data_IF_946002947888
#
_entry.id   IF_946002947888
#
_cell.length_a   1.000
_cell.length_b   1.000
_cell.length_c   1.000
_cell.angle_alpha   90.00
_cell.angle_beta   90.00
_cell.angle_gamma   90.00
#
_symmetry.space_group_name_H-M   'P 1'
#
loop_
_entity.id
_entity.type
_entity.pdbx_description
1 polymer ?
#
# COMPACT_ATOMS: atom_id res chain seq x y z
N UNK A 1 -24.21 18.68 -33.12
CA UNK A 1 -24.88 18.76 -32.46
C UNK A 1 -24.80 17.79 -31.55
N UNK A 2 -24.89 16.77 -32.18
CA UNK A 2 -24.57 14.99 -31.66
C UNK A 2 -23.29 14.80 -30.97
N UNK A 3 -22.05 15.50 -31.29
CA UNK A 3 -20.69 15.41 -30.96
C UNK A 3 -20.36 15.84 -29.50
N UNK A 4 -20.99 16.90 -29.27
CA UNK A 4 -20.81 17.83 -28.02
C UNK A 4 -21.89 17.04 -27.18
N UNK A 5 -22.78 16.52 -27.27
CA UNK A 5 -23.48 15.54 -26.21
C UNK A 5 -23.42 14.53 -26.05
N UNK A 6 -22.28 13.44 -27.03
CA UNK A 6 -21.93 12.70 -26.36
C UNK A 6 -20.71 12.92 -25.58
N UNK A 7 -19.96 14.15 -25.81
CA UNK A 7 -18.76 14.11 -24.80
C UNK A 7 -19.12 15.00 -23.66
N UNK A 8 -20.22 15.71 -23.67
CA UNK A 8 -20.98 15.80 -22.34
C UNK A 8 -21.64 15.03 -21.68
N UNK A 9 -21.75 13.54 -21.89
CA UNK A 9 -22.46 12.64 -21.21
C UNK A 9 -20.92 11.44 -21.14
N UNK A 10 -20.10 11.52 -21.98
CA UNK A 10 -18.86 10.99 -21.37
C UNK A 10 -17.98 11.84 -19.89
N UNK A 11 -17.94 13.14 -19.97
CA UNK A 11 -17.82 13.87 -18.97
C UNK A 11 -18.33 13.89 -17.64
N UNK A 12 -19.74 13.61 -17.82
CA UNK A 12 -20.81 13.36 -16.41
C UNK A 12 -20.42 11.67 -15.51
N UNK A 13 -20.01 10.96 -16.40
CA UNK A 13 -19.58 9.48 -15.97
C UNK A 13 -18.58 9.34 -15.86
N UNK A 14 -17.38 10.61 -15.75
CA UNK A 14 -16.08 10.43 -15.51
C UNK A 14 -16.32 11.19 -14.15
N UNK A 15 -17.24 12.19 -13.80
CA UNK A 15 -17.10 12.72 -12.75
C UNK A 15 -18.08 11.88 -11.46
N UNK A 16 -18.98 11.20 -12.51
CA UNK A 16 -19.43 10.23 -11.52
C UNK A 16 -18.67 9.18 -10.56
N UNK A 17 -17.64 8.54 -11.76
CA UNK A 17 -16.96 7.55 -11.19
C UNK A 17 -15.61 8.21 -10.14
N UNK A 18 -14.93 9.55 -10.56
CA UNK A 18 -14.20 10.27 -9.69
C UNK A 18 -14.68 10.11 -8.43
N UNK A 19 -16.27 10.83 -8.82
CA UNK A 19 -16.67 11.12 -7.03
C UNK A 19 -16.56 10.07 -6.27
N UNK A 20 -17.27 8.73 -6.89
CA UNK A 20 -17.33 7.20 -6.01
C UNK A 20 -16.01 6.81 -5.87
N UNK A 21 -14.87 7.22 -6.09
CA UNK A 21 -13.81 6.71 -5.48
C UNK A 21 -13.27 7.63 -4.76
N UNK A 22 -13.31 9.02 -4.25
CA UNK A 22 -13.13 10.29 -3.95
C UNK A 22 -13.93 9.72 -2.03
N UNK A 23 -15.30 9.11 -2.47
CA UNK A 23 -16.00 8.74 -1.02
C UNK A 23 -15.90 7.40 -0.59
N UNK A 24 -15.27 6.40 -1.19
CA UNK A 24 -14.39 4.95 -0.85
C UNK A 24 -13.24 5.26 -0.51
N UNK A 25 -12.37 6.46 -0.29
CA UNK A 25 -11.24 6.64 -0.25
C UNK A 25 -11.34 7.24 1.14
N UNK A 26 -12.75 8.42 1.16
CA UNK A 26 -12.45 8.76 2.56
C UNK A 26 -12.63 8.11 3.38
N UNK A 27 -13.93 6.98 3.26
CA UNK A 27 -14.48 6.41 4.08
C UNK A 27 -13.45 5.28 4.93
N UNK A 28 -12.30 4.52 3.75
CA UNK A 28 -11.06 3.95 4.26
C UNK A 28 -10.56 4.79 5.11
N UNK A 29 -9.96 6.18 4.53
CA UNK A 29 -8.82 6.88 5.66
C UNK A 29 -10.09 7.16 7.03
N UNK A 30 -11.04 7.49 6.98
CA UNK A 30 -11.86 7.99 8.63
C UNK A 30 -12.05 6.61 9.15
N UNK A 31 -12.26 5.33 8.60
CA UNK A 31 -11.91 3.91 9.35
C UNK A 31 -10.56 3.55 9.72
N UNK A 32 -9.41 4.26 9.37
CA UNK A 32 -8.36 3.98 10.16
C UNK A 32 -7.91 5.03 10.68
N UNK A 33 -8.12 5.90 11.09
CA UNK A 33 -8.37 6.70 11.86
C UNK A 33 -9.40 6.79 13.08
N UNK A 34 -9.87 5.70 13.05
CA UNK A 34 -11.00 5.25 14.13
C UNK A 34 -10.63 4.05 14.57
N UNK A 35 -10.15 3.46 14.00
CA UNK A 35 -9.16 2.31 14.66
C UNK A 35 -7.79 2.56 15.65
N UNK A 36 -7.28 3.50 14.84
CA UNK A 36 -6.27 4.52 15.62
C UNK A 36 -6.25 4.25 16.91
N UNK A 37 -7.81 5.26 17.23
CA UNK A 37 -8.13 5.85 18.10
C UNK A 37 -8.36 4.71 19.25
N UNK A 38 -9.23 3.51 18.50
CA UNK A 38 -9.31 2.68 19.48
C UNK A 38 -8.03 2.06 20.03
N UNK A 39 -7.71 1.92 19.32
CA UNK A 39 -5.90 0.99 19.63
C UNK A 39 -5.27 1.70 20.64
N UNK A 40 -5.33 3.09 20.07
CA UNK A 40 -4.32 3.71 21.01
C UNK A 40 -4.14 3.60 22.72
N UNK A 41 -4.83 3.18 23.50
CA UNK A 41 -5.19 3.15 24.51
C UNK A 41 -4.45 1.46 24.95
N UNK A 42 -4.35 0.94 24.03
CA UNK A 42 -3.45 -0.67 23.83
C UNK A 42 -1.86 0.22 23.77
N UNK A 43 -1.61 0.90 22.84
CA UNK A 43 -0.51 1.39 22.61
C UNK A 43 0.26 1.32 23.53
N UNK A 44 -0.80 3.17 24.53
CA UNK A 44 0.22 3.27 25.64
C UNK A 44 0.53 2.73 26.74
N UNK A 45 -0.33 1.07 27.03
CA UNK A 45 -0.19 0.15 28.15
C UNK A 45 1.12 -0.60 28.06
N UNK A 46 1.16 -0.87 26.42
CA UNK A 46 1.92 -1.82 25.97
C UNK A 46 3.36 -1.88 25.35
N UNK A 47 3.30 -1.01 24.69
CA UNK A 47 4.13 -0.70 23.61
C UNK A 47 5.40 0.52 24.61
N UNK A 48 4.76 1.29 25.33
CA UNK A 48 5.45 2.74 25.96
C UNK A 48 5.81 2.44 27.27
N UNK A 49 5.50 1.18 27.87
CA UNK A 49 6.05 0.56 28.80
C UNK A 49 7.29 -0.58 28.47
N UNK A 50 7.85 -0.75 27.25
CA UNK A 50 8.77 -1.78 26.77
C UNK A 50 10.21 -0.84 26.59
N UNK A 51 11.21 -1.63 26.49
CA UNK A 51 12.37 -1.23 26.32
C UNK A 51 12.35 -0.85 24.54
N UNK A 52 13.10 0.14 24.58
CA UNK A 52 13.30 0.65 22.71
C UNK A 52 13.76 -0.70 22.36
N UNK A 53 13.25 -1.27 21.81
CA UNK A 53 14.14 -2.70 20.60
C UNK A 53 13.96 -1.90 18.81
N UNK A 54 14.96 -2.26 18.34
CA UNK A 54 14.42 -1.73 16.81
C UNK A 54 13.55 -2.55 16.03
N UNK A 55 12.77 -3.30 16.52
CA UNK A 55 11.46 -3.46 16.01
C UNK A 55 10.30 -2.65 16.90
N UNK A 56 10.31 -2.40 17.96
CA UNK A 56 9.68 -1.61 18.71
C UNK A 56 9.98 -0.18 17.76
N UNK A 57 10.99 0.11 17.51
CA UNK A 57 11.09 1.00 16.50
C UNK A 57 10.24 1.49 15.46
N UNK A 58 10.57 0.40 14.82
CA UNK A 58 10.12 0.13 13.31
C UNK A 58 8.39 0.59 13.32
N UNK A 59 7.91 -0.68 14.41
CA UNK A 59 6.53 -0.49 14.41
C UNK A 59 5.91 1.07 14.64
N UNK A 60 6.98 1.73 15.41
CA UNK A 60 6.15 3.12 15.68
C UNK A 60 6.91 4.03 14.35
N UNK A 61 7.76 4.03 13.68
CA UNK A 61 7.79 4.25 12.65
C UNK A 61 6.52 4.24 11.71
N UNK A 62 6.08 2.75 11.64
CA UNK A 62 5.46 2.45 10.71
C UNK A 62 3.74 3.34 10.78
N UNK A 63 3.72 3.10 12.32
CA UNK A 63 2.32 3.59 12.57
C UNK A 63 1.98 5.29 12.52
N UNK A 64 2.88 6.04 13.00
CA UNK A 64 3.20 7.18 13.09
C UNK A 64 3.15 7.95 11.46
N UNK A 65 3.80 7.41 10.39
CA UNK A 65 4.11 7.95 9.47
C UNK A 65 3.37 7.75 8.48
N UNK A 66 2.06 6.61 8.50
CA UNK A 66 1.02 6.10 8.05
C UNK A 66 0.00 7.21 8.62
N UNK A 67 0.10 7.16 9.79
CA UNK A 67 -1.00 8.36 10.97
C UNK A 67 -1.11 9.44 9.62
N UNK A 68 0.65 10.23 9.44
CA UNK A 68 0.72 11.44 8.76
C UNK A 68 0.16 11.49 7.71
N UNK A 69 0.09 10.52 7.16
CA UNK A 69 -0.28 10.26 5.51
C UNK A 69 -1.72 10.75 5.47
N UNK A 70 -2.17 9.49 6.14
CA UNK A 70 -3.68 9.97 6.31
C UNK A 70 -4.56 11.56 6.61
N UNK A 71 -3.64 11.93 7.14
CA UNK A 71 -3.86 13.30 7.83
C UNK A 71 -4.07 14.23 6.68
N UNK A 72 -1.76 14.56 5.74
CA UNK A 72 -2.21 15.10 4.62
C UNK A 72 -2.84 14.37 3.77
N UNK A 73 -3.28 13.33 4.02
CA UNK A 73 -4.38 13.39 2.00
C UNK A 73 -5.74 13.68 2.31
N UNK A 74 -6.03 13.54 4.01
CA UNK A 74 -7.45 14.82 4.06
C UNK A 74 -7.32 15.99 4.04
N UNK A 75 -6.01 16.35 4.81
CA UNK A 75 -6.09 18.19 3.89
C UNK A 75 -5.72 18.45 2.70
N UNK A 76 -5.18 17.78 1.51
CA UNK A 76 -5.22 17.75 -0.05
C UNK A 76 -6.03 17.89 -0.49
N UNK A 77 -7.50 17.68 -0.04
CA UNK A 77 -8.91 17.65 -0.13
C UNK A 77 -9.69 18.63 0.17
N UNK A 78 -8.99 19.27 0.98
CA UNK A 78 -9.48 20.40 1.71
C UNK A 78 -9.64 22.33 0.57
N UNK A 79 -10.79 22.45 0.68
CA UNK A 79 -11.07 23.56 -0.19
C UNK A 79 -10.18 25.24 0.15
N UNK A 80 -9.15 24.95 0.72
CA UNK A 80 -8.33 25.79 1.10
C UNK A 80 -7.23 26.19 0.87
N UNK A 81 -6.63 24.87 -0.08
CA UNK A 81 -5.57 24.60 -0.70
C UNK A 81 -5.05 26.06 -1.75
N UNK A 82 -3.83 26.80 -1.51
CA UNK A 82 -3.26 27.35 -2.49
C UNK A 82 -2.56 27.00 -3.61
N UNK A 83 -2.57 27.34 -5.29
CA UNK A 83 -1.23 27.06 -6.15
C UNK A 83 -0.11 26.37 -5.90
N UNK A 84 0.27 27.55 -4.99
CA UNK A 84 1.81 27.67 -4.22
C UNK A 84 1.99 26.70 -3.48
N UNK A 85 0.62 26.53 -2.54
CA UNK A 85 1.20 25.21 -1.32
C UNK A 85 0.83 24.14 -1.59
N UNK A 86 0.04 23.82 -2.85
CA UNK A 86 0.15 22.53 -3.88
C UNK A 86 1.42 21.81 -3.97
N UNK A 87 2.15 22.44 -4.24
CA UNK A 87 3.51 21.98 -4.68
C UNK A 87 4.16 21.29 -3.61
N UNK A 88 4.36 22.48 -2.48
CA UNK A 88 5.15 21.66 -1.39
C UNK A 88 4.40 20.51 -0.92
N UNK A 89 3.30 20.54 -0.78
CA UNK A 89 1.97 19.75 -0.01
C UNK A 89 2.84 18.09 -0.82
N UNK A 90 1.98 18.07 -1.93
CA UNK A 90 1.89 17.01 -2.63
C UNK A 90 3.89 16.11 -2.35
N UNK A 91 4.77 17.04 -2.92
CA UNK A 91 6.03 16.39 -2.59
C UNK A 91 6.05 16.05 -1.35
N UNK A 92 5.88 16.79 0.14
CA UNK A 92 5.91 15.98 1.20
C UNK A 92 5.12 14.70 1.19
N UNK A 93 4.04 14.51 1.26
CA UNK A 93 3.07 13.33 0.74
C UNK A 93 3.45 12.48 0.18
N UNK A 94 4.19 12.14 -1.03
CA UNK A 94 4.71 11.63 -1.71
C UNK A 94 6.46 10.79 -0.87
N UNK A 95 7.10 12.25 -0.49
CA UNK A 95 8.10 11.61 0.27
C UNK A 95 7.82 10.48 1.21
N UNK A 96 6.66 11.09 2.29
CA UNK A 96 5.64 10.06 3.03
C UNK A 96 5.67 8.42 2.94
N UNK A 97 4.93 9.10 1.64
CA UNK A 97 4.17 7.69 1.19
C UNK A 97 5.90 6.38 0.46
N UNK A 98 7.07 7.24 0.02
CA UNK A 98 8.37 6.33 -0.44
C UNK A 98 8.87 6.19 0.93
N UNK A 99 8.64 6.77 2.24
CA UNK A 99 9.51 6.19 3.35
C UNK A 99 8.00 5.15 4.36
N UNK A 100 7.46 4.98 3.65
CA UNK A 100 6.14 4.17 4.60
C UNK A 100 6.52 2.87 3.27
N UNK A 101 6.73 2.94 2.40
CA UNK A 101 7.11 2.10 1.88
C UNK A 101 7.84 1.00 1.65
N UNK A 102 9.22 2.06 2.44
CA UNK A 102 10.57 1.60 2.80
C UNK A 102 10.52 0.47 4.28
N UNK A 103 9.79 1.60 5.04
CA UNK A 103 9.40 0.80 6.21
C UNK A 103 8.57 -0.32 6.13
N UNK A 104 7.68 -0.63 4.91
CA UNK A 104 7.20 -1.98 4.75
C UNK A 104 7.71 -3.06 3.88
N UNK A 105 8.95 -2.66 3.66
CA UNK A 105 10.08 -3.52 2.80
C UNK A 105 10.94 -3.83 4.16
N UNK A 106 11.43 -3.16 4.66
CA UNK A 106 11.85 -3.55 5.85
C UNK A 106 11.45 -4.13 7.11
N UNK A 107 10.34 -4.52 7.18
CA UNK A 107 9.49 -4.91 8.02
C UNK A 107 8.78 -6.45 7.81
N UNK A 108 8.43 -7.23 6.12
CA UNK A 108 8.20 -7.76 5.07
C UNK A 108 9.76 -9.09 5.60
N UNK A 109 10.73 -8.08 5.26
CA UNK A 109 11.92 -8.50 4.95
C UNK A 109 12.39 -9.33 6.22
N UNK A 110 12.46 -8.64 7.19
CA UNK A 110 13.68 -8.92 8.75
C UNK A 110 11.79 -9.98 9.14
N UNK A 111 10.91 -10.08 9.03
CA UNK A 111 9.74 -11.20 9.22
C UNK A 111 10.26 -12.09 8.53
N UNK A 112 10.66 -12.36 7.11
CA UNK A 112 11.01 -13.29 6.31
C UNK A 112 12.70 -13.92 7.42
N UNK A 113 13.63 -12.75 7.26
CA UNK A 113 14.58 -13.34 8.19
C UNK A 113 14.35 -13.49 9.78
N UNK A 114 13.74 -13.40 10.16
CA UNK A 114 13.48 -13.85 11.91
C UNK A 114 12.21 -15.44 11.70
N UNK A 115 11.83 -15.86 10.78
CA UNK A 115 11.11 -16.70 10.75
C UNK A 115 12.09 -18.14 9.99
N UNK A 116 13.11 -17.81 8.82
CA UNK A 116 14.22 -18.67 8.91
C UNK A 116 15.22 -18.71 9.89
N UNK A 117 14.83 -18.10 10.71
CA UNK A 117 16.29 -18.44 11.79
C UNK A 117 17.53 -17.58 11.55
N UNK A 118 16.71 -16.75 11.15
CA UNK A 118 18.11 -15.22 11.08
C UNK A 118 19.02 -15.62 9.91
N UNK A 119 18.49 -16.08 8.69
CA UNK A 119 19.58 -16.69 7.82
C UNK A 119 18.70 -15.93 6.64
N UNK A 120 20.26 -14.81 6.44
CA UNK A 120 19.72 -14.18 4.84
C UNK A 120 19.19 -14.64 3.81
N UNK A 121 20.01 -15.85 3.01
CA UNK A 121 19.31 -16.28 2.01
C UNK A 121 17.81 -16.20 1.37
N UNK A 122 16.96 -16.37 1.83
CA UNK A 122 15.32 -16.39 1.67
C UNK A 122 15.01 -15.06 1.73
N UNK A 123 15.63 -13.87 2.69
CA UNK A 123 15.07 -13.12 2.64
C UNK A 123 16.11 -11.59 1.59
N UNK A 124 17.02 -11.92 0.75
CA UNK A 124 17.86 -11.30 -0.27
C UNK A 124 16.74 -11.08 -1.02
N UNK A 125 16.19 -12.19 -1.58
CA UNK A 125 14.83 -11.99 -2.82
C UNK A 125 14.15 -11.43 -2.48
N UNK A 126 13.43 -11.09 -1.27
CA UNK A 126 12.20 -10.58 -1.06
C UNK A 126 12.62 -9.02 -0.64
N UNK A 127 14.02 -8.53 0.15
CA UNK A 127 14.60 -7.28 -0.10
C UNK A 127 14.85 -7.08 -0.94
N UNK A 128 15.47 -7.48 -2.60
CA UNK A 128 15.20 -6.90 -3.34
C UNK A 128 14.30 -6.51 -4.54
N UNK A 129 13.21 -7.32 -4.32
CA UNK A 129 12.32 -6.93 -5.18
C UNK A 129 11.24 -6.01 -4.47
N UNK A 130 11.03 -6.07 -3.17
CA UNK A 130 10.68 -5.11 -2.16
C UNK A 130 10.68 -3.48 -3.08
N UNK A 131 12.39 -3.67 -2.80
CA UNK A 131 12.61 -1.83 -3.30
C UNK A 131 12.70 -1.52 -4.46
N UNK A 132 12.33 -2.70 -5.65
CA UNK A 132 12.12 -1.85 -6.64
C UNK A 132 10.94 -1.28 -7.00
N UNK A 133 9.23 -0.89 -5.93
CA UNK A 133 8.21 -0.26 -5.74
C UNK A 133 8.83 1.33 -5.36
N UNK A 134 9.60 1.18 -4.31
CA UNK A 134 9.96 2.85 -3.88
C UNK A 134 10.34 3.75 -4.79
N UNK A 135 11.85 2.64 -5.79
CA UNK A 135 12.31 3.25 -6.47
C UNK A 135 11.67 3.53 -8.02
N UNK A 136 9.94 2.56 -8.70
CA UNK A 136 9.41 3.14 -9.53
C UNK A 136 8.82 4.28 -9.21
N UNK A 137 8.19 4.87 -7.89
CA UNK A 137 7.18 5.64 -7.58
C UNK A 137 8.20 6.67 -7.37
N UNK A 138 9.27 7.05 -6.85
CA UNK A 138 10.28 8.11 -7.15
C UNK A 138 10.65 8.59 -8.49
N UNK A 139 10.39 7.58 -9.93
CA UNK A 139 10.45 7.79 -10.50
C UNK A 139 9.48 8.39 -11.52
N UNK A 140 8.49 7.89 -10.95
CA UNK A 140 6.91 8.30 -11.52
C UNK A 140 6.69 9.57 -10.84
N UNK A 141 6.72 10.04 -9.70
CA UNK A 141 6.91 11.16 -8.75
C UNK A 141 7.62 12.23 -9.23
N UNK A 142 9.02 12.06 -9.87
CA UNK A 142 9.77 13.23 -10.82
C UNK A 142 9.51 13.57 -11.81
N UNK A 143 8.45 12.84 -12.25
CA UNK A 143 7.66 12.98 -14.10
C UNK A 143 6.75 13.76 -14.04
N UNK A 144 5.84 14.16 -12.47
CA UNK A 144 4.46 14.31 -12.17
C UNK A 144 4.67 15.94 -11.76
N UNK A 145 3.81 16.84 -12.56
CA UNK A 145 3.47 18.41 -12.74
C UNK A 145 2.21 18.52 -11.15
N UNK A 146 2.41 19.26 -10.87
CA UNK A 146 1.33 19.63 -9.20
C UNK A 146 0.83 21.31 -10.09
N UNK A 147 -0.64 21.06 -9.63
CA UNK A 147 -1.30 22.39 -10.38
C UNK A 147 -2.52 21.92 -9.13
N UNK A 148 -3.55 22.94 -9.12
CA UNK A 148 -4.99 23.26 -8.61
C UNK A 148 -5.83 21.79 -9.34
N UNK A 149 -6.76 21.51 -8.47
CA UNK A 149 -7.79 20.71 -9.33
C UNK A 149 -9.27 21.58 -9.75
N UNK A 150 -9.43 21.33 -11.08
CA UNK A 150 -9.73 22.38 -11.89
C UNK A 150 -11.37 22.20 -11.15
N UNK A 151 -12.10 23.52 -11.67
CA UNK A 151 -13.35 23.42 -10.65
C UNK A 151 -14.74 22.08 -11.66
N UNK A 152 -15.31 21.41 -11.03
CA UNK A 152 -15.95 21.88 -9.53
C UNK A 152 -15.06 21.51 -8.36
N UNK A 153 -13.90 20.41 -8.67
CA UNK A 153 -13.30 19.83 -7.49
C UNK A 153 -12.28 20.75 -6.83
N UNK A 154 -12.05 20.25 -5.52
CA UNK A 154 -11.05 21.10 -4.87
C UNK A 154 -9.78 20.31 -4.39
N UNK A 155 -8.91 21.44 -4.30
CA UNK A 155 -7.50 20.55 -3.56
C UNK A 155 -6.79 20.46 -4.81
N UNK A 156 -5.32 19.51 -4.37
CA UNK A 156 -4.49 19.16 -5.32
C UNK A 156 -4.76 17.96 -6.35
N UNK A 157 -4.06 18.73 -7.94
CA UNK A 157 -4.64 17.71 -8.75
C UNK A 157 -2.83 17.50 -9.54
N UNK A 158 -2.71 16.22 -10.16
CA UNK A 158 -1.50 16.01 -10.44
C UNK A 158 -1.53 15.74 -12.15
N UNK A 159 -0.71 16.41 -12.95
CA UNK A 159 -0.57 15.94 -14.62
C UNK A 159 0.39 15.19 -15.14
N UNK A 160 0.42 14.46 -15.97
CA UNK A 160 1.78 13.83 -16.38
C UNK A 160 2.02 14.68 -17.64
N UNK A 161 2.96 15.06 -17.32
CA UNK A 161 3.71 16.15 -18.51
C UNK A 161 5.09 15.78 -18.81
N UNK A 162 5.92 15.18 -18.36
CA UNK A 162 7.24 14.67 -19.08
C UNK A 162 7.05 12.94 -19.11
N UNK A 163 6.21 12.45 -19.63
CA UNK A 163 6.44 11.03 -19.36
C UNK A 163 4.87 11.01 -20.30
N UNK A 164 5.29 9.92 -21.38
CA UNK A 164 4.14 9.36 -22.76
C UNK A 164 3.36 8.54 -21.46
N UNK A 165 2.16 8.45 -21.86
CA UNK A 165 1.15 7.77 -21.25
C UNK A 165 1.19 6.10 -21.73
N UNK A 166 1.87 5.76 -22.58
CA UNK A 166 2.83 4.13 -23.23
C UNK A 166 3.70 4.09 -21.83
N UNK A 167 4.47 4.92 -21.82
CA UNK A 167 5.51 4.43 -20.57
C UNK A 167 5.23 4.83 -18.92
N UNK A 168 4.08 5.65 -18.72
CA UNK A 168 3.65 5.60 -17.94
C UNK A 168 2.61 4.20 -17.41
N UNK A 169 2.19 3.67 -18.00
CA UNK A 169 1.41 2.46 -17.77
C UNK A 169 2.04 1.54 -17.82
N UNK A 170 3.52 1.46 -18.47
CA UNK A 170 4.46 0.14 -18.29
C UNK A 170 4.83 0.18 -16.68
N UNK A 171 5.25 1.44 -16.29
CA UNK A 171 5.72 1.74 -14.56
C UNK A 171 4.38 1.47 -14.24
N UNK A 172 3.37 1.98 -13.85
CA UNK A 172 2.39 1.58 -13.33
C UNK A 172 2.18 0.06 -13.44
N UNK A 173 2.35 -0.80 -14.29
CA UNK A 173 2.38 -2.27 -14.37
C UNK A 173 3.31 -3.01 -13.91
N UNK A 174 4.71 -2.29 -13.90
CA UNK A 174 5.77 -2.98 -13.48
C UNK A 174 6.06 -3.10 -12.00
N UNK A 175 5.44 -1.42 -11.62
CA UNK A 175 5.60 -1.56 -9.55
C UNK A 175 3.74 -2.48 -9.25
N UNK A 176 2.90 -2.47 -9.86
CA UNK A 176 1.83 -3.39 -9.42
C UNK A 176 2.46 -4.73 -9.02
N UNK A 177 3.49 -5.31 -10.44
CA UNK A 177 3.83 -7.05 -10.58
C UNK A 177 4.49 -7.02 -9.56
N UNK A 178 5.71 -6.04 -9.49
CA UNK A 178 6.86 -6.52 -8.53
C UNK A 178 6.30 -6.48 -7.08
N UNK A 179 4.97 -5.39 -7.03
CA UNK A 179 4.54 -5.77 -5.27
C UNK A 179 3.98 -6.73 -5.91
N UNK A 180 3.05 -7.21 -6.52
CA UNK A 180 2.57 -9.16 -5.86
C UNK A 180 3.55 -9.75 -5.72
N UNK A 181 4.73 -9.76 -6.21
CA UNK A 181 5.19 -10.86 -6.71
C UNK A 181 6.01 -10.54 -5.54
N UNK A 182 7.00 -9.71 -4.76
CA UNK A 182 7.63 -9.84 -3.27
C UNK A 182 6.32 -10.25 -2.17
N UNK A 183 5.21 -9.81 -2.06
CA UNK A 183 4.08 -10.44 -1.20
C UNK A 183 4.12 -11.72 -1.59
N UNK A 184 3.65 -11.85 -2.76
CA UNK A 184 3.66 -13.57 -2.60
C UNK A 184 4.53 -14.52 -2.48
N UNK A 185 5.80 -13.81 -2.85
CA UNK A 185 7.21 -14.70 -2.19
C UNK A 185 7.33 -14.62 -0.71
N UNK A 186 7.03 -13.72 -0.34
CA UNK A 186 7.53 -13.47 1.30
C UNK A 186 5.88 -14.61 1.79
N UNK A 187 4.61 -14.73 1.50
CA UNK A 187 3.76 -15.35 2.13
C UNK A 187 4.05 -16.44 1.89
N UNK A 188 4.50 -16.76 0.31
CA UNK A 188 4.87 -18.56 -0.03
C UNK A 188 6.10 -18.99 1.16
N UNK A 189 7.37 -17.90 1.87
CA UNK A 189 8.23 -18.55 2.19
C UNK A 189 7.67 -18.43 3.48
N UNK A 190 6.89 -17.81 4.33
CA UNK A 190 6.61 -17.70 5.53
C UNK A 190 5.54 -19.00 5.66
N UNK A 191 4.84 -19.29 4.57
CA UNK A 191 3.79 -20.58 4.69
C UNK A 191 4.62 -21.94 4.82
N UNK A 192 5.80 -22.04 4.05
CA UNK A 192 6.77 -23.13 4.17
C UNK A 192 7.22 -23.37 5.19
N UNK A 193 7.49 -22.24 6.16
CA UNK A 193 8.59 -22.65 6.79
C UNK A 193 7.56 -22.89 7.89
N UNK A 194 6.50 -22.11 8.39
CA UNK A 194 5.32 -22.48 9.25
C UNK A 194 5.18 -23.75 9.00
N UNK A 195 4.63 -24.18 8.12
CA UNK A 195 4.16 -26.00 7.45
C UNK A 195 5.74 -26.92 7.85
N UNK A 196 6.54 -26.77 7.60
CA UNK A 196 7.54 -27.40 8.28
C UNK A 196 8.20 -27.51 9.84
N UNK A 197 7.77 -26.29 10.43
CA UNK A 197 8.04 -26.19 11.72
C UNK A 197 6.50 -26.84 12.47
N UNK A 198 5.35 -26.95 11.65
CA UNK A 198 4.35 -27.60 12.37
C UNK A 198 4.49 -29.28 12.32
N UNK A 199 5.16 -29.50 10.80
CA UNK A 199 5.55 -31.26 10.75
C UNK A 199 6.21 -31.73 12.13
N UNK A 200 7.70 -30.50 11.90
CA UNK A 200 8.16 -31.40 13.02
C UNK A 200 8.15 -31.58 14.40
N UNK A 201 7.23 -30.22 14.93
CA UNK A 201 6.24 -30.33 16.50
C UNK A 201 5.54 -31.66 16.17
N UNK A 202 4.79 -31.71 15.38
CA UNK A 202 3.71 -33.37 14.80
C UNK A 202 4.58 -34.55 15.16
N UNK A 203 5.90 -34.70 14.33
CA UNK A 203 6.81 -35.70 14.91
C UNK A 203 7.56 -35.83 16.07
N UNK A 204 7.20 -35.07 16.69
CA UNK A 204 8.18 -35.25 18.07
C UNK A 204 7.11 -35.29 18.89
N UNK A 205 5.89 -35.32 18.67
CA UNK A 205 4.61 -35.61 19.48
C UNK A 205 4.69 -34.61 20.34
N UNK A 206 4.91 -33.25 20.44
CA UNK A 206 5.00 -32.59 21.85
C UNK A 206 3.59 -32.51 21.73
N UNK A 207 2.72 -32.92 22.93
CA UNK A 207 1.35 -32.87 23.20
C UNK A 207 0.84 -31.84 24.00
N UNK A 208 1.06 -30.63 23.70
CA UNK A 208 0.30 -29.21 24.65
C UNK A 208 -0.17 -28.27 24.08
N UNK A 209 -1.10 -28.07 24.48
CA UNK A 209 -2.28 -27.16 24.04
C UNK A 209 -1.85 -25.65 23.81
N UNK A 210 -0.42 -25.18 24.03
CA UNK A 210 -0.28 -24.08 23.72
C UNK A 210 0.87 -23.87 22.61
N UNK A 211 0.89 -24.58 22.01
CA UNK A 211 1.95 -25.34 20.32
C UNK A 211 0.16 -24.99 19.11
N UNK A 212 -0.81 -25.76 19.91
CA UNK A 212 -2.27 -25.59 19.08
C UNK A 212 -2.79 -24.27 18.83
N UNK A 213 -2.80 -23.22 20.78
CA UNK A 213 -3.26 -22.14 20.60
C UNK A 213 -2.12 -20.99 19.70
N UNK A 214 -0.92 -21.57 19.75
CA UNK A 214 -0.39 -20.50 18.98
C UNK A 214 -0.65 -20.93 17.79
N UNK A 215 -0.32 -22.16 17.11
CA UNK A 215 -0.68 -22.47 15.88
C UNK A 215 -1.81 -21.88 15.02
N UNK A 216 -3.08 -21.50 15.69
CA UNK A 216 -4.62 -20.91 15.77
C UNK A 216 -4.24 -19.81 15.37
N UNK A 217 -3.76 -18.83 16.19
CA UNK A 217 -3.62 -17.47 16.36
C UNK A 217 -2.65 -17.13 14.81
N UNK A 218 -1.61 -17.39 14.84
CA UNK A 218 -0.82 -17.55 13.75
C UNK A 218 -1.37 -18.00 12.36
N UNK A 219 -2.47 -19.28 12.37
CA UNK A 219 -3.53 -19.22 11.07
C UNK A 219 -3.98 -17.99 10.79
N UNK A 220 -4.72 -17.31 11.75
CA UNK A 220 -5.73 -16.20 11.42
C UNK A 220 -5.10 -15.41 10.75
N UNK A 221 -3.84 -14.95 11.34
CA UNK A 221 -2.09 -14.11 10.23
C UNK A 221 -2.77 -14.20 9.22
N UNK A 222 -2.26 -15.48 8.62
CA UNK A 222 -1.88 -16.23 7.58
C UNK A 222 -2.91 -15.75 6.52
N UNK A 223 -4.44 -16.31 7.13
CA UNK A 223 -5.41 -16.83 6.95
C UNK A 223 -5.59 -14.89 5.50
N UNK A 224 -5.81 -13.53 7.01
CA UNK A 224 -5.71 -12.66 6.11
C UNK A 224 -4.72 -12.27 5.43
N UNK A 225 -3.59 -12.16 5.77
CA UNK A 225 -2.22 -12.04 4.55
C UNK A 225 -2.83 -12.79 2.98
N UNK A 226 -3.05 -13.94 3.00
CA UNK A 226 -3.46 -14.69 1.84
C UNK A 226 -5.00 -13.84 1.26
N UNK A 227 -6.16 -13.48 2.47
CA UNK A 227 -6.72 -12.78 1.27
C UNK A 227 -6.31 -11.17 1.16
N UNK A 228 -6.15 -10.47 1.79
CA UNK A 228 -5.57 -9.26 1.19
C UNK A 228 -4.38 -9.60 -0.08
N UNK A 229 -3.32 -10.20 -0.24
CA UNK A 229 -3.07 -10.82 -1.17
C UNK A 229 -3.52 -11.07 -2.62
N UNK A 230 -4.63 -12.05 -2.04
CA UNK A 230 -5.54 -12.22 -3.18
C UNK A 230 -6.37 -11.09 -3.65
N UNK A 231 -6.97 -10.36 -2.87
CA UNK A 231 -7.54 -9.20 -3.29
C UNK A 231 -6.69 -7.97 -3.60
N UNK A 232 -5.24 -7.64 -3.52
CA UNK A 232 -4.36 -6.82 -4.14
C UNK A 232 -4.34 -7.54 -5.89
N UNK A 233 -4.18 -8.48 -6.09
CA UNK A 233 -4.37 -9.33 -7.35
C UNK A 233 -5.30 -9.01 -8.20
N UNK A 234 -6.32 -9.58 -7.41
CA UNK A 234 -8.04 -9.20 -8.25
C UNK A 234 -7.97 -7.75 -8.50
N UNK A 235 -7.68 -6.64 -7.82
CA UNK A 235 -7.38 -4.98 -7.89
C UNK A 235 -6.53 -4.79 -9.02
N UNK A 236 -5.50 -5.34 -8.83
CA UNK A 236 -4.38 -5.15 -10.25
C UNK A 236 -5.28 -5.97 -11.61
N UNK A 237 -5.54 -7.12 -11.93
CA UNK A 237 -6.00 -7.28 -12.65
C UNK A 237 -7.31 -6.85 -12.90
N UNK A 238 -8.06 -6.04 -13.22
CA UNK A 238 -9.39 -5.09 -13.11
C UNK A 238 -8.37 -4.21 -13.60
N UNK A 239 -7.70 -3.45 -12.77
CA UNK A 239 -7.17 -2.39 -13.64
C UNK A 239 -6.14 -2.72 -14.58
N UNK A 240 -5.47 -3.04 -14.92
CA UNK A 240 -4.76 -4.13 -15.91
C UNK A 240 -6.22 -4.31 -17.33
N UNK A 241 -6.91 -4.35 -17.04
CA UNK A 241 -8.09 -4.64 -18.22
C UNK A 241 -8.89 -3.01 -18.47
N UNK A 242 -8.61 -2.53 -17.19
CA UNK A 242 -8.82 -1.16 -16.94
C UNK A 242 -8.36 -0.05 -18.25
N UNK A 243 -6.86 -0.37 -17.98
CA UNK A 243 -5.87 0.01 -19.00
C UNK A 243 -6.18 -0.19 -20.21
N UNK A 244 -6.29 -1.78 -20.44
CA UNK A 244 -5.92 -1.90 -22.12
C UNK A 244 -7.41 -1.99 -22.48
N UNK A 245 -8.79 -1.35 -21.92
CA UNK A 245 -9.78 -0.63 -22.45
C UNK A 245 -9.55 0.65 -22.86
N UNK A 246 -8.89 1.42 -22.10
CA UNK A 246 -8.28 2.87 -22.69
C UNK A 246 -7.36 2.66 -23.66
N UNK A 247 -6.80 1.70 -23.65
CA UNK A 247 -5.76 1.98 -25.20
C UNK A 247 -6.33 1.76 -26.29
N UNK A 248 -7.34 0.79 -26.08
CA UNK A 248 -8.08 -0.08 -27.26
C UNK A 248 -9.44 1.35 -27.95
N UNK A 249 -9.78 2.38 -26.50
CA UNK A 249 -10.43 3.14 -27.43
C UNK A 249 -9.80 4.54 -28.19
N UNK A 250 -8.84 4.38 -27.95
CA UNK A 250 -7.98 5.78 -28.42
C UNK A 250 -7.40 5.55 -30.13
N UNK A 251 -8.02 3.95 -30.83
CA UNK A 251 -7.87 4.20 -31.95
C UNK A 251 -9.06 4.00 -32.76
#
# INVERSE_FOLDING_TARGET
MSSTSETEAAAAVNYENFLQADYFSLSARVLFLWDYCVTFDDEVHWIWSQKMNPATMLFIANRYVNLLITILELLEQASFQDAKSCGAFIRILQSLLVVALLIFSAFTTLRVYAIWGRDWRPALPVLALSLVSPVLNIIIDVHKNTQTAPSPTFGCAVSIQRMTSASYSKFIIANRATTIAYDGLALLLTLLKTMQVKERALKMRIKGGLSEVLVKDDSLYFLILLVVNLAQIVVASQVSVGISRAVMNVH
#
